data_IF_365947287653
#
_entry.id   IF_365947287653
#
_cell.length_a   1.000
_cell.length_b   1.000
_cell.length_c   1.000
_cell.angle_alpha   90.00
_cell.angle_beta   90.00
_cell.angle_gamma   90.00
#
_symmetry.space_group_name_H-M   'P 1'
#
loop_
_entity.id
_entity.type
_entity.pdbx_description
1 polymer ?
#
# COMPACT_ATOMS: atom_id res chain seq x y z
N UNK A 1 9.14 2.43 6.44
CA UNK A 1 8.49 3.23 7.41
C UNK A 1 9.14 3.24 8.16
N UNK A 2 9.43 3.84 9.35
CA UNK A 2 10.11 3.97 10.58
C UNK A 2 9.46 2.60 11.79
N UNK A 3 10.48 1.80 11.98
CA UNK A 3 9.96 1.00 13.57
C UNK A 3 10.92 1.41 14.31
N UNK A 4 10.16 2.04 15.55
CA UNK A 4 11.79 2.20 16.78
C UNK A 4 12.23 1.01 17.20
N UNK A 5 13.56 0.55 16.95
CA UNK A 5 14.34 -0.52 17.40
C UNK A 5 14.99 -1.97 16.23
N UNK A 6 14.19 -1.70 15.04
CA UNK A 6 13.74 -2.64 14.14
C UNK A 6 14.47 -1.59 12.54
N UNK A 7 15.29 -2.47 12.27
CA UNK A 7 16.01 -2.18 11.00
C UNK A 7 15.43 -1.42 10.11
N UNK A 8 15.65 -0.19 9.39
CA UNK A 8 14.61 0.37 8.47
C UNK A 8 14.97 0.52 7.18
N UNK A 9 15.51 0.02 6.41
CA UNK A 9 16.62 -0.05 5.18
C UNK A 9 16.22 0.69 4.02
N UNK A 10 14.86 1.03 3.71
CA UNK A 10 14.53 1.71 2.40
C UNK A 10 14.97 0.72 1.02
N UNK A 11 15.07 -0.91 1.02
CA UNK A 11 15.71 -1.29 0.03
C UNK A 11 16.99 -0.74 -0.31
N UNK A 12 17.77 -0.22 0.20
CA UNK A 12 19.46 0.56 0.10
C UNK A 12 20.49 -0.09 0.77
N UNK A 13 21.44 -0.69 0.45
CA UNK A 13 22.37 -0.29 1.10
C UNK A 13 22.84 1.11 1.86
N UNK A 14 22.73 2.42 1.73
CA UNK A 14 22.77 3.40 2.36
C UNK A 14 22.45 3.48 3.92
N UNK A 15 20.99 2.49 3.77
CA UNK A 15 20.64 2.47 5.27
C UNK A 15 20.42 1.39 5.45
N UNK A 16 21.52 0.10 5.34
CA UNK A 16 21.46 -1.35 5.52
C UNK A 16 21.62 -0.89 7.24
N UNK A 17 21.90 -0.07 8.03
CA UNK A 17 22.23 -0.37 9.43
C UNK A 17 20.90 0.70 10.39
N UNK A 18 20.33 1.25 8.97
CA UNK A 18 19.59 1.99 10.21
C UNK A 18 18.60 1.77 10.45
N UNK A 19 18.81 2.18 11.96
CA UNK A 19 17.88 1.89 13.03
C UNK A 19 17.06 3.26 13.75
N UNK A 20 15.94 3.37 13.34
CA UNK A 20 15.22 4.50 13.92
C UNK A 20 14.73 4.56 15.33
N UNK A 21 15.06 5.48 16.14
CA UNK A 21 14.70 5.39 17.31
C UNK A 21 12.93 5.86 17.56
N UNK A 22 12.32 6.41 16.63
CA UNK A 22 10.66 6.88 17.11
C UNK A 22 10.13 6.01 15.64
N UNK A 23 8.78 5.60 16.27
CA UNK A 23 8.24 4.72 15.07
C UNK A 23 7.02 6.09 14.17
N UNK A 24 7.00 5.30 13.16
CA UNK A 24 5.73 5.98 12.48
C UNK A 24 4.45 5.72 12.98
N UNK A 25 4.08 7.11 12.67
CA UNK A 25 2.43 7.18 13.19
C UNK A 25 1.92 5.67 13.12
N UNK A 26 1.42 5.32 11.73
CA UNK A 26 0.68 4.13 11.04
C UNK A 26 1.25 3.04 11.97
N UNK A 27 2.43 2.66 12.40
CA UNK A 27 3.08 1.81 13.52
C UNK A 27 2.05 2.20 14.47
N UNK A 28 2.14 3.42 15.39
CA UNK A 28 1.95 3.76 16.35
C UNK A 28 0.59 2.96 16.68
N UNK A 29 -0.25 3.55 15.59
CA UNK A 29 -1.65 2.92 15.40
C UNK A 29 -2.05 1.74 15.14
N UNK A 30 -1.13 1.57 14.58
CA UNK A 30 -1.33 -0.54 14.65
C UNK A 30 -1.06 -1.45 16.02
N UNK A 31 0.25 -0.75 16.22
CA UNK A 31 0.19 -1.24 17.61
C UNK A 31 -1.00 -0.61 18.34
N UNK A 32 -1.12 0.25 18.81
CA UNK A 32 -2.35 0.56 19.41
C UNK A 32 -3.79 -0.10 19.67
N UNK A 33 -4.05 -0.17 17.94
CA UNK A 33 -5.13 -1.53 18.27
C UNK A 33 -4.53 -2.73 18.20
N UNK A 34 -3.32 -3.02 18.70
CA UNK A 34 -3.29 -4.71 18.68
C UNK A 34 -2.87 -5.01 18.03
N UNK A 35 -1.64 -5.27 16.85
CA UNK A 35 -1.55 -5.47 15.43
C UNK A 35 -0.11 -5.65 16.05
N UNK A 36 0.19 -7.25 15.81
CA UNK A 36 1.32 -8.21 15.34
C UNK A 36 2.82 -7.70 14.06
N UNK A 37 3.47 -7.66 14.39
CA UNK A 37 4.68 -6.53 13.61
C UNK A 37 4.65 -8.02 12.95
N UNK A 38 4.84 -8.97 12.10
CA UNK A 38 5.72 -10.47 11.50
C UNK A 38 7.40 -9.40 11.46
N UNK A 39 7.17 -8.50 10.46
CA UNK A 39 8.76 -8.33 9.98
C UNK A 39 8.63 -7.09 9.53
N UNK A 40 10.05 -6.46 8.26
CA UNK A 40 9.82 -5.55 7.12
C UNK A 40 9.89 -6.25 5.79
N UNK A 41 8.94 -5.68 5.05
CA UNK A 41 8.96 -6.15 3.98
C UNK A 41 9.83 -5.43 2.72
N UNK A 42 10.28 -6.48 1.58
CA UNK A 42 10.80 -6.24 0.82
C UNK A 42 10.79 -5.24 -0.45
N UNK A 43 11.54 -4.32 -0.84
CA UNK A 43 10.97 -2.93 -1.64
C UNK A 43 11.51 -2.40 -3.03
N UNK A 44 11.77 -2.23 -3.86
CA UNK A 44 12.23 -1.69 -4.92
C UNK A 44 12.99 -0.26 -4.02
N UNK A 45 14.44 0.15 -4.35
CA UNK A 45 14.98 0.88 -3.61
C UNK A 45 14.97 2.16 -3.41
N UNK A 46 14.45 2.64 -2.23
CA UNK A 46 13.93 4.16 -2.24
C UNK A 46 12.46 4.19 -2.33
N UNK A 47 11.50 3.31 -3.07
CA UNK A 47 10.46 2.71 -3.20
C UNK A 47 10.24 3.31 -4.82
N UNK A 48 11.67 3.28 -5.50
CA UNK A 48 11.72 4.37 -6.52
C UNK A 48 11.51 3.14 -8.04
N UNK A 49 10.65 2.53 -8.32
CA UNK A 49 9.90 1.54 -8.87
C UNK A 49 9.03 0.89 -9.47
N UNK A 50 8.79 -0.14 -9.96
CA UNK A 50 7.20 -0.66 -10.44
C UNK A 50 7.44 -2.19 -10.31
N UNK A 51 8.64 -2.91 -10.07
CA UNK A 51 8.46 -3.95 -9.96
C UNK A 51 9.13 -4.65 -8.62
N UNK A 52 9.33 -4.18 -7.90
CA UNK A 52 9.90 -4.42 -6.42
C UNK A 52 11.36 -5.43 -6.87
N UNK A 53 11.74 -5.45 -8.30
CA UNK A 53 13.10 -5.73 -8.58
C UNK A 53 14.45 -4.67 -7.54
N UNK A 54 14.82 -5.85 -5.90
CA UNK A 54 15.61 -5.09 -5.65
C UNK A 54 17.34 -5.65 -5.22
N UNK A 55 18.41 -4.83 -6.25
CA UNK A 55 19.45 -5.17 -6.68
C UNK A 55 20.45 -5.92 -5.13
N UNK A 56 20.06 -5.32 -4.16
CA UNK A 56 20.64 -5.36 -2.84
C UNK A 56 19.88 -6.52 -1.72
N UNK A 57 18.79 -6.76 -2.19
CA UNK A 57 18.55 -7.63 -0.94
C UNK A 57 17.59 -8.83 -2.10
N UNK A 58 17.65 -8.87 -2.93
CA UNK A 58 16.97 -9.93 -4.22
C UNK A 58 16.04 -9.39 -4.23
N UNK A 59 15.56 -9.92 -5.80
CA UNK A 59 13.86 -9.59 -6.12
C UNK A 59 13.04 -9.85 -5.54
N UNK A 60 11.62 -9.81 -5.43
CA UNK A 60 10.67 -10.21 -4.78
C UNK A 60 9.58 -10.93 -6.28
N UNK A 61 9.59 -12.08 -6.00
CA UNK A 61 8.44 -13.02 -6.75
C UNK A 61 7.34 -13.03 -7.11
N UNK A 62 6.08 -13.31 -7.69
CA UNK A 62 4.84 -13.06 -7.67
C UNK A 62 4.61 -14.18 -7.26
N UNK A 63 3.19 -14.47 -6.43
CA UNK A 63 3.11 -16.05 -5.73
C UNK A 63 2.51 -16.27 -6.51
N UNK A 64 1.93 -15.76 -7.81
CA UNK A 64 1.13 -16.84 -8.87
C UNK A 64 2.01 -17.11 -9.98
N UNK A 65 3.30 -16.95 -9.72
CA UNK A 65 4.32 -17.24 -10.61
C UNK A 65 5.41 -16.99 -10.67
N UNK A 66 6.49 -17.42 -10.39
CA UNK A 66 8.09 -17.11 -9.45
C UNK A 66 8.61 -16.72 -10.98
N UNK A 67 8.50 -16.72 -12.03
CA UNK A 67 9.35 -15.92 -13.35
C UNK A 67 8.82 -14.29 -12.86
N UNK A 68 7.48 -13.97 -12.23
CA UNK A 68 6.87 -12.73 -12.79
C UNK A 68 7.05 -12.04 -11.61
N UNK A 69 6.90 -10.95 -12.09
CA UNK A 69 6.77 -9.31 -11.17
C UNK A 69 5.83 -9.50 -10.15
N UNK A 70 6.30 -9.25 -9.02
CA UNK A 70 4.94 -8.65 -7.86
C UNK A 70 4.02 -7.43 -8.37
N UNK A 71 4.81 -6.54 -9.28
CA UNK A 71 4.82 -5.01 -9.32
C UNK A 71 5.36 -4.22 -8.33
N UNK A 72 5.36 -3.22 -8.14
CA UNK A 72 6.13 -2.50 -7.13
C UNK A 72 5.85 -1.27 -7.35
N UNK A 73 6.33 -0.18 -5.87
CA UNK A 73 7.41 -0.75 -5.25
C UNK A 73 7.11 -1.50 -3.87
N UNK A 74 5.69 -1.58 -3.47
CA UNK A 74 5.34 -2.38 -2.18
C UNK A 74 5.34 -3.96 -2.67
N UNK A 75 5.99 -4.31 -3.91
CA UNK A 75 5.50 -5.65 -4.01
C UNK A 75 6.06 -6.88 -3.00
N UNK A 76 7.25 -6.57 -2.17
CA UNK A 76 6.82 -7.55 -1.04
C UNK A 76 5.68 -8.00 -0.13
N UNK A 77 4.72 -6.61 0.25
CA UNK A 77 3.75 -6.81 0.77
C UNK A 77 2.56 -7.62 -0.13
N UNK A 78 2.12 -7.11 -1.30
CA UNK A 78 1.45 -7.59 -2.07
C UNK A 78 1.50 -9.30 -2.39
N UNK A 79 3.68 -9.54 -2.22
CA UNK A 79 3.63 -10.98 -2.98
C UNK A 79 2.88 -11.85 -1.11
N UNK A 80 3.43 -11.10 0.53
CA UNK A 80 3.02 -11.61 1.58
C UNK A 80 1.45 -12.06 1.52
N UNK A 81 0.90 -10.54 1.57
CA UNK A 81 -0.65 -11.03 1.49
C UNK A 81 -1.10 -11.93 0.66
N UNK A 82 -0.89 -11.97 -0.90
CA UNK A 82 -1.24 -13.60 -1.45
C UNK A 82 -0.79 -14.68 -0.86
N UNK A 83 0.20 -14.80 -0.82
CA UNK A 83 0.84 -16.44 -0.09
C UNK A 83 0.37 -16.53 1.27
N UNK A 84 -0.20 -15.41 2.15
CA UNK A 84 -0.69 -15.81 3.33
C UNK A 84 0.07 -15.78 4.32
N UNK A 85 1.41 -15.14 3.98
CA UNK A 85 2.39 -15.12 5.48
C UNK A 85 2.22 -13.95 5.78
N UNK A 86 1.45 -13.08 5.77
CA UNK A 86 0.66 -11.74 6.43
C UNK A 86 -1.14 -11.68 6.00
N UNK A 87 -1.82 -11.33 6.97
CA UNK A 87 -3.14 -10.97 6.82
C UNK A 87 -3.45 -9.41 6.08
N UNK A 88 -2.43 -8.46 6.36
CA UNK A 88 -2.47 -7.66 6.09
C UNK A 88 -0.84 -7.14 5.77
N UNK A 89 -0.84 -5.86 4.84
CA UNK A 89 0.43 -5.48 4.52
C UNK A 89 0.13 -4.18 4.41
N UNK A 90 1.62 -2.68 4.69
CA UNK A 90 1.40 -2.06 4.57
C UNK A 90 2.69 -1.27 3.42
N UNK A 91 2.22 -0.73 2.63
CA UNK A 91 2.52 0.16 0.91
C UNK A 91 2.83 1.38 1.26
N UNK A 92 3.27 2.28 0.17
CA UNK A 92 3.42 3.27 -0.43
C UNK A 92 3.07 3.49 -1.46
N UNK A 93 2.49 4.45 -1.58
CA UNK A 93 2.09 4.98 -3.00
C UNK A 93 1.81 6.46 -3.36
N UNK A 94 3.03 6.42 -3.93
CA UNK A 94 3.15 8.05 -5.09
C UNK A 94 2.56 7.44 -6.67
N UNK A 95 2.72 7.03 -6.94
CA UNK A 95 2.34 6.40 -8.87
C UNK A 95 1.87 5.40 -9.08
N UNK A 96 1.27 4.38 -8.01
CA UNK A 96 0.83 3.02 -8.20
C UNK A 96 1.44 1.99 -7.13
N UNK A 97 2.35 2.46 -6.34
CA UNK A 97 2.79 1.46 -5.73
C UNK A 97 2.03 0.34 -4.69
N UNK A 98 1.07 0.76 -4.13
CA UNK A 98 0.17 -0.02 -3.30
C UNK A 98 -0.63 -0.67 -3.81
N UNK A 99 -1.40 0.26 -5.64
CA UNK A 99 -2.41 -0.36 -6.29
C UNK A 99 -1.77 -1.29 -7.39
N UNK A 100 -0.66 -1.19 -7.96
CA UNK A 100 0.39 -2.01 -8.60
C UNK A 100 0.47 -3.58 -7.83
N UNK A 101 0.90 -3.34 -7.37
CA UNK A 101 1.15 -4.67 -6.31
C UNK A 101 -0.19 -5.43 -6.20
N UNK A 102 -1.37 -4.40 -5.76
CA UNK A 102 -2.57 -5.16 -5.78
C UNK A 102 -3.21 -6.15 -6.99
N UNK A 103 -2.65 -5.01 -8.01
CA UNK A 103 -3.32 -5.99 -9.63
C UNK A 103 -2.49 -6.99 -9.76
N UNK A 104 -0.94 -6.93 -9.26
CA UNK A 104 -0.26 -8.32 -10.05
C UNK A 104 -0.25 -9.09 -9.23
N UNK A 105 -0.51 -9.13 -8.08
CA UNK A 105 -0.81 -10.09 -6.47
C UNK A 105 -1.81 -10.39 -6.47
N UNK A 106 -3.07 -10.23 -7.08
CA UNK A 106 -4.78 -10.25 -6.93
C UNK A 106 -4.56 -9.85 -5.45
N UNK A 107 -4.66 -9.04 -5.13
CA UNK A 107 -4.81 -8.93 -3.63
C UNK A 107 -5.43 -7.04 -3.75
N UNK A 108 -6.33 -6.95 -2.70
CA UNK A 108 -6.83 -5.14 -2.33
C UNK A 108 -5.76 -4.33 -2.08
N UNK A 109 -5.08 -3.75 -3.25
CA UNK A 109 -4.30 -2.15 -2.97
C UNK A 109 -4.94 -1.08 -2.83
N UNK A 110 -5.05 -0.45 -1.77
CA UNK A 110 -5.71 0.93 -1.62
C UNK A 110 -4.63 2.25 -1.16
N UNK A 111 -5.25 2.95 -2.49
CA UNK A 111 -4.72 4.25 -1.68
C UNK A 111 -5.71 5.36 -2.12
N UNK A 112 -6.37 5.58 -0.55
CA UNK A 112 -7.02 6.72 0.06
C UNK A 112 -6.51 8.03 -0.47
N UNK A 113 -7.27 9.13 -0.23
CA UNK A 113 -7.16 10.61 -0.42
C UNK A 113 -6.05 10.96 0.56
N UNK A 114 -4.94 11.90 -0.14
CA UNK A 114 -4.07 12.55 0.38
C UNK A 114 -4.12 13.54 1.39
N UNK A 115 -2.94 12.85 2.71
CA UNK A 115 -3.52 13.46 3.81
C UNK A 115 -4.20 13.09 5.27
N UNK A 116 -4.81 12.04 4.53
CA UNK A 116 -6.13 11.04 5.37
C UNK A 116 -5.36 10.24 6.12
N UNK A 117 -3.98 9.72 5.51
CA UNK A 117 -2.59 8.70 7.04
C UNK A 117 -2.01 9.90 7.00
N UNK A 118 -1.56 10.14 8.20
CA UNK A 118 0.11 10.53 8.38
C UNK A 118 1.17 9.65 7.78
N UNK A 119 2.28 10.51 7.18
CA UNK A 119 3.59 10.21 6.66
C UNK A 119 4.17 10.33 7.32
N UNK A 120 3.93 10.42 8.85
CA UNK A 120 4.86 10.90 9.93
C UNK A 120 6.05 10.21 10.38
N UNK A 121 7.04 9.52 9.67
CA UNK A 121 7.78 8.25 9.81
C UNK A 121 8.32 7.66 8.76
N UNK A 122 7.66 8.18 8.06
CA UNK A 122 7.67 7.66 6.18
C UNK A 122 9.12 8.39 5.34
N UNK A 123 10.21 7.50 4.72
CA UNK A 123 11.15 8.29 4.26
C UNK A 123 10.65 8.63 2.71
N UNK A 124 10.05 10.10 2.80
CA UNK A 124 8.88 10.48 1.56
C UNK A 124 9.63 10.61 0.69
N UNK A 125 9.40 9.63 -0.59
CA UNK A 125 9.70 10.27 -1.90
C UNK A 125 9.25 11.29 -2.71
N UNK A 126 7.88 11.72 -2.29
CA UNK A 126 7.40 13.03 -2.57
C UNK A 126 6.86 13.75 -1.58
N UNK A 127 7.20 14.99 -0.90
CA UNK A 127 6.26 15.75 -0.18
C UNK A 127 4.61 16.00 -0.55
N UNK A 128 4.19 15.56 -1.49
CA UNK A 128 2.62 16.23 -1.97
C UNK A 128 2.26 15.16 -2.65
N UNK A 129 2.80 13.67 -2.71
CA UNK A 129 2.51 12.72 -3.79
C UNK A 129 2.36 11.38 -2.71
N UNK A 130 3.21 10.99 -1.55
CA UNK A 130 3.23 9.84 -1.12
C UNK A 130 1.74 9.54 -0.16
N UNK A 131 1.76 8.34 -0.34
CA UNK A 131 0.67 7.91 0.81
C UNK A 131 0.62 6.51 1.28
N UNK A 132 0.30 5.89 2.56
CA UNK A 132 0.39 5.03 2.91
C UNK A 132 -0.34 4.52 2.88
N UNK A 133 -0.97 2.80 2.57
CA UNK A 133 -1.97 2.54 1.98
C UNK A 133 -1.96 1.05 2.60
N UNK A 134 -3.06 0.63 2.48
CA UNK A 134 -3.33 -1.03 2.92
C UNK A 134 -2.87 -2.02 1.60
N UNK A 135 -2.51 -3.09 2.08
CA UNK A 135 -2.65 -4.31 1.21
C UNK A 135 -3.61 -5.67 2.23
N UNK A 136 -4.32 -6.13 0.78
CA UNK A 136 -5.00 -7.17 2.14
C UNK A 136 -5.90 -8.14 1.14
N UNK A 137 -6.76 -9.18 1.56
CA UNK A 137 -7.35 -10.19 0.69
C UNK A 137 -8.65 -9.79 0.34
N UNK A 138 -8.89 -9.18 1.01
CA UNK A 138 -10.74 -8.78 1.17
C UNK A 138 -10.96 -6.76 1.48
N UNK A 139 -12.13 -6.76 0.99
CA UNK A 139 -12.13 -5.26 0.59
C UNK A 139 -12.57 -4.80 1.91
N UNK A 140 -13.15 -5.85 2.50
CA UNK A 140 -13.49 -5.45 4.02
C UNK A 140 -12.12 -5.64 5.04
N UNK A 141 -11.30 -6.60 5.13
CA UNK A 141 -9.69 -6.02 5.52
C UNK A 141 -9.54 -4.59 5.01
N UNK A 142 -9.28 -4.45 4.17
CA UNK A 142 -9.09 -2.62 4.01
C UNK A 142 -9.13 -1.73 4.67
N UNK A 143 -11.03 -1.98 4.71
CA UNK A 143 -11.90 -0.73 5.18
C UNK A 143 -11.12 -0.79 6.69
N UNK A 144 -11.23 -1.94 7.39
CA UNK A 144 -10.57 -2.29 8.70
C UNK A 144 -9.72 -1.69 9.27
N UNK A 145 -8.80 -1.89 8.37
CA UNK A 145 -7.16 -1.67 8.62
C UNK A 145 -7.45 -0.16 8.16
N UNK A 146 -7.56 0.58 7.17
CA UNK A 146 -7.61 1.84 7.12
C UNK A 146 -8.50 2.77 7.94
N UNK A 147 -9.19 2.27 8.36
CA UNK A 147 -10.32 2.80 9.63
C UNK A 147 -8.75 2.84 11.20
N UNK A 148 -7.87 1.93 11.35
CA UNK A 148 -7.33 1.92 12.01
C UNK A 148 -5.61 3.03 11.86
N UNK A 149 -5.82 3.29 10.11
CA UNK A 149 -4.91 3.87 9.66
C UNK A 149 -4.91 5.69 9.55
N UNK A 150 -6.18 5.83 9.38
CA UNK A 150 -6.60 6.97 8.99
C UNK A 150 -7.14 7.95 10.10
N UNK A 151 -7.00 9.54 10.08
CA UNK A 151 -7.55 10.17 11.06
C UNK A 151 -5.79 11.11 11.36
N UNK A 152 -6.54 12.52 11.79
CA UNK A 152 -5.02 13.38 11.81
C UNK A 152 -4.20 13.29 12.96
N UNK A 153 -3.12 13.59 12.19
CA UNK A 153 -1.63 13.55 13.24
C UNK A 153 -1.65 14.87 13.19
N UNK A 154 -1.44 15.59 14.38
CA UNK A 154 -0.92 17.13 14.70
C UNK A 154 0.16 17.73 14.18
N UNK A 155 1.29 16.29 14.01
CA UNK A 155 2.44 16.64 14.14
C UNK A 155 3.18 16.18 12.37
N UNK A 156 1.90 16.10 11.63
CA UNK A 156 1.77 15.65 10.45
C UNK A 156 1.60 17.00 9.38
N UNK A 157 2.36 17.88 9.09
CA UNK A 157 1.57 19.21 8.43
C UNK A 157 0.91 19.06 7.10
N UNK A 158 0.87 17.35 6.55
CA UNK A 158 0.14 16.95 5.53
C UNK A 158 -1.35 16.45 5.77
N UNK A 159 -1.15 16.05 7.15
CA UNK A 159 -2.39 15.48 7.65
C UNK A 159 -3.30 16.74 8.01
N UNK A 160 -4.71 16.22 7.10
CA UNK A 160 -5.90 17.01 7.38
C UNK A 160 -6.78 16.81 8.50
N UNK A 161 -6.99 17.54 9.25
CA UNK A 161 -8.48 17.16 10.50
C UNK A 161 -9.61 16.51 9.48
N UNK A 162 -10.22 16.08 9.26
CA UNK A 162 -11.16 15.85 8.96
C UNK A 162 -11.55 14.19 9.57
N UNK A 163 -12.65 14.42 10.40
CA UNK A 163 -13.12 12.68 11.16
C UNK A 163 -12.72 11.89 10.37
N UNK A 164 -12.35 10.80 11.08
CA UNK A 164 -12.64 8.96 10.11
C UNK A 164 -13.84 8.74 10.41
N UNK A 165 -14.69 8.82 8.68
CA UNK A 165 -16.04 7.78 8.73
C UNK A 165 -15.95 6.42 9.41
N UNK A 166 -17.17 5.46 9.98
CA UNK A 166 -16.54 4.07 10.04
C UNK A 166 -16.94 3.41 8.65
N UNK A 167 -15.68 3.42 7.87
CA UNK A 167 -15.41 2.77 6.38
C UNK A 167 -16.15 1.33 6.52
N UNK A 168 -16.74 0.28 7.57
CA UNK A 168 -17.08 -0.80 7.54
C UNK A 168 -18.93 -0.65 7.37
N UNK A 169 -19.25 0.62 7.98
CA UNK A 169 -20.77 0.65 7.82
C UNK A 169 -21.42 0.84 6.19
N UNK A 170 -20.41 1.22 5.32
CA UNK A 170 -21.14 1.00 4.17
C UNK A 170 -20.91 -0.40 3.55
N UNK A 171 -19.83 -1.55 3.76
CA UNK A 171 -19.75 -2.61 3.38
C UNK A 171 -21.07 -3.55 3.40
N UNK A 172 -21.50 -4.25 2.02
CA UNK A 172 -22.72 -4.84 1.72
C UNK A 172 -23.78 -4.44 1.32
N UNK A 173 -23.47 -2.45 1.23
CA UNK A 173 -24.68 -1.67 0.52
C UNK A 173 -24.53 -2.10 -0.87
N UNK A 174 -26.17 -2.40 -1.30
CA UNK A 174 -26.33 -2.52 -2.77
C UNK A 174 -25.82 -1.17 -3.67
N UNK A 175 -25.62 -1.00 -4.96
CA UNK A 175 -25.17 -0.02 -5.60
C UNK A 175 -26.31 0.37 -6.52
N UNK A 176 -27.34 -0.07 -6.17
CA UNK A 176 -28.64 0.62 -7.36
C UNK A 176 -28.64 1.92 -7.50
N UNK A 177 -28.47 3.03 -7.82
CA UNK A 177 -28.56 4.62 -8.22
C UNK A 177 -27.21 4.95 -8.01
N UNK A 178 -25.97 4.58 -7.80
CA UNK A 178 -24.89 4.80 -8.09
C UNK A 178 -24.76 4.96 -9.65
N UNK A 179 -23.83 6.41 -9.42
CA UNK A 179 -23.23 6.54 -10.96
C UNK A 179 -21.77 5.97 -11.42
N UNK A 180 -21.49 5.51 -12.49
CA UNK A 180 -20.19 5.16 -12.58
C UNK A 180 -19.78 6.02 -13.64
N UNK A 181 -18.52 6.39 -13.60
CA UNK A 181 -17.89 7.21 -14.95
C UNK A 181 -17.12 6.47 -15.23
N UNK A 182 -17.04 6.30 -16.67
CA UNK A 182 -16.09 5.68 -17.32
C UNK A 182 -15.23 6.88 -18.47
N UNK A 183 -13.66 6.65 -18.34
CA UNK A 183 -13.11 7.14 -19.02
C UNK A 183 -13.24 7.38 -20.85
N UNK A 184 -13.62 8.02 -21.33
CA UNK A 184 -13.67 7.65 -22.85
C UNK A 184 -12.77 7.91 -23.55
N UNK A 185 -11.77 8.50 -22.90
CA UNK A 185 -10.59 8.80 -23.92
C UNK A 185 -8.53 8.31 -23.25
N UNK A 186 -7.77 7.99 -23.99
CA UNK A 186 -6.56 7.45 -24.00
C UNK A 186 -6.49 6.68 -22.54
N UNK A 187 -7.12 6.44 -21.86
CA UNK A 187 -7.42 5.24 -20.61
C UNK A 187 -7.46 3.97 -20.94
N UNK A 188 -8.01 3.78 -22.28
CA UNK A 188 -8.16 1.76 -22.37
C UNK A 188 -7.13 1.56 -23.69
N UNK A 189 -6.75 2.89 -24.29
CA UNK A 189 -5.80 2.86 -25.38
C UNK A 189 -4.68 1.97 -25.66
N UNK A 190 -3.76 1.45 -24.26
CA UNK A 190 -2.86 0.47 -24.33
C UNK A 190 -2.71 -0.42 -23.11
N UNK A 191 -4.56 -1.08 -22.91
CA UNK A 191 -4.49 -2.25 -22.54
C UNK A 191 -4.47 -3.53 -23.47
N UNK A 192 -3.65 -4.55 -23.23
CA UNK A 192 -3.82 -5.52 -23.56
C UNK A 192 -4.76 -6.10 -24.07
N UNK A 193 -4.90 -7.09 -24.79
CA UNK A 193 -6.69 -7.29 -25.21
C UNK A 193 -7.30 -8.27 -23.81
N UNK A 194 -6.55 -8.87 -23.28
CA UNK A 194 -7.30 -9.65 -22.28
C UNK A 194 -7.70 -8.77 -21.17
N UNK A 195 -6.68 -7.80 -20.77
CA UNK A 195 -6.84 -6.57 -19.76
C UNK A 195 -8.03 -6.00 -20.11
N UNK A 196 -8.16 -5.07 -21.57
CA UNK A 196 -9.54 -4.69 -22.35
C UNK A 196 -10.71 -5.54 -21.83
N UNK A 197 -10.79 -6.71 -22.18
CA UNK A 197 -12.04 -7.65 -22.25
C UNK A 197 -12.50 -7.87 -20.66
N UNK A 198 -11.63 -8.05 -19.97
CA UNK A 198 -11.86 -8.15 -18.07
C UNK A 198 -12.63 -6.67 -17.66
N UNK A 199 -12.15 -5.41 -18.20
CA UNK A 199 -12.63 -4.05 -17.54
C UNK A 199 -13.84 -4.24 -18.24
N UNK A 200 -14.06 -4.72 -19.43
CA UNK A 200 -15.82 -4.29 -20.30
C UNK A 200 -16.50 -5.41 -19.30
N UNK A 201 -16.19 -6.22 -18.93
CA UNK A 201 -17.13 -7.19 -18.23
C UNK A 201 -17.34 -6.99 -16.65
N UNK A 202 -16.33 -6.13 -16.08
CA UNK A 202 -16.18 -5.57 -14.75
C UNK A 202 -17.52 -4.63 -14.68
#
# INVERSE_FOLDING_TARGET
>A
MATAGITTTVGSKVLANHVPDEDAEVVIRCRDAGAIFIGKENLEEFAAGATSNNPHYGAVHNPWGLDHVPGGSSGGGGANVASGVTFASLGTDLGGSVRLPGTFCGVVGLKQTYGRVSQRGLMVTSFNGDHIGPMTRSVADSALLLQVLAGNDPLDPSSVPVPVPDYNSYLGKGLKGLKMGVPSNHFFDLLDGRSKQLCAEA
#
